data_IF_005598194034
#
_entry.id   IF_005598194034
#
_cell.length_a   1.000
_cell.length_b   1.000
_cell.length_c   1.000
_cell.angle_alpha   90.00
_cell.angle_beta   90.00
_cell.angle_gamma   90.00
#
_symmetry.space_group_name_H-M   'P 1'
#
loop_
_entity.id
_entity.type
_entity.pdbx_description
1 polymer ?
#
# COMPACT_ATOMS: atom_id res chain seq x y z
N UNK A 1 12.53 -28.40 -11.42
CA UNK A 1 12.90 -26.61 -10.38
C UNK A 1 12.24 -25.15 -11.32
N UNK A 2 11.74 -25.18 -11.39
CA UNK A 2 11.34 -23.93 -11.95
C UNK A 2 11.92 -23.12 -10.81
N UNK A 3 13.38 -22.49 -10.82
CA UNK A 3 13.23 -21.48 -9.79
C UNK A 3 12.38 -19.66 -10.17
N UNK A 4 11.26 -19.91 -9.49
CA UNK A 4 10.68 -18.96 -8.92
C UNK A 4 11.89 -17.55 -9.06
N UNK A 5 12.23 -16.51 -9.57
CA UNK A 5 12.94 -15.76 -9.54
C UNK A 5 12.19 -14.54 -8.64
N UNK A 6 12.78 -14.78 -7.41
CA UNK A 6 11.97 -13.73 -6.57
C UNK A 6 12.08 -12.34 -6.74
N UNK A 7 11.07 -11.84 -7.86
CA UNK A 7 11.48 -10.22 -8.05
C UNK A 7 12.04 -9.32 -7.07
N UNK A 8 12.90 -8.36 -7.04
CA UNK A 8 13.39 -7.94 -6.26
C UNK A 8 12.03 -6.60 -5.16
N UNK A 9 12.28 -6.72 -4.25
CA UNK A 9 10.76 -5.74 -3.34
C UNK A 9 10.56 -4.52 -4.20
N UNK A 10 9.46 -4.37 -4.53
CA UNK A 10 9.45 -2.73 -5.30
C UNK A 10 8.78 -1.59 -3.99
N UNK A 11 8.76 -0.59 -4.40
CA UNK A 11 8.06 0.35 -3.44
C UNK A 11 7.26 1.08 -3.67
N UNK A 12 5.77 1.18 -3.30
CA UNK A 12 5.02 1.78 -3.50
C UNK A 12 4.53 2.66 -2.59
N UNK A 13 3.84 4.05 -3.37
CA UNK A 13 3.25 4.73 -2.87
C UNK A 13 1.78 4.58 -2.51
N UNK A 14 0.53 5.20 -1.79
CA UNK A 14 -0.43 4.73 -1.73
C UNK A 14 -1.14 6.19 -0.98
N UNK A 15 -2.15 6.42 -1.27
CA UNK A 15 -2.67 7.01 -1.01
C UNK A 15 -4.18 6.83 -0.68
N UNK A 16 -4.17 7.22 0.48
CA UNK A 16 -5.65 6.78 1.69
C UNK A 16 -6.33 8.06 2.04
N UNK A 17 -7.49 8.33 1.35
CA UNK A 17 -8.28 9.11 1.29
C UNK A 17 -9.55 8.78 2.45
N UNK A 18 -9.87 9.79 3.32
CA UNK A 18 -11.63 9.51 4.19
C UNK A 18 -11.94 10.04 3.29
N UNK A 19 -13.85 9.17 3.52
CA UNK A 19 -14.83 9.13 3.00
C UNK A 19 -15.16 10.49 2.65
N UNK A 20 -15.27 11.49 3.81
CA UNK A 20 -15.72 12.93 3.31
C UNK A 20 -14.64 13.72 3.21
N UNK A 21 -13.66 13.87 2.64
CA UNK A 21 -12.26 14.69 2.85
C UNK A 21 -11.66 14.71 0.95
N UNK A 22 -11.45 15.70 0.57
CA UNK A 22 -10.95 15.60 -0.42
C UNK A 22 -9.47 15.56 -0.67
N UNK A 23 -9.18 15.64 0.51
CA UNK A 23 -7.01 15.56 0.94
C UNK A 23 -7.08 14.16 1.80
N UNK A 24 -6.18 13.43 1.09
CA UNK A 24 -5.46 12.09 1.41
C UNK A 24 -3.82 11.86 2.11
N UNK A 25 -3.54 11.36 2.49
CA UNK A 25 -2.36 10.90 2.97
C UNK A 25 -1.84 9.96 2.18
N UNK A 26 -0.21 10.13 1.57
CA UNK A 26 0.67 8.67 1.06
C UNK A 26 1.34 8.02 2.33
N UNK A 27 1.43 6.96 1.87
CA UNK A 27 1.76 5.91 2.88
C UNK A 27 2.77 5.15 1.81
N UNK A 28 3.97 5.28 2.70
CA UNK A 28 5.14 3.98 1.54
C UNK A 28 4.97 2.32 2.10
N UNK A 29 5.02 2.02 0.83
CA UNK A 29 4.82 0.24 1.36
C UNK A 29 5.77 -0.65 0.71
N UNK A 30 6.56 -1.64 0.77
CA UNK A 30 7.34 -2.72 0.33
C UNK A 30 6.37 -3.79 -0.84
N UNK A 31 6.93 -4.36 -1.24
CA UNK A 31 6.02 -5.63 -2.15
C UNK A 31 6.50 -6.20 -3.45
N UNK A 32 6.32 -7.55 -3.95
CA UNK A 32 6.92 -7.76 -5.18
C UNK A 32 5.97 -7.11 -6.04
N UNK A 33 5.23 -7.10 -6.06
CA UNK A 33 4.31 -6.74 -7.26
C UNK A 33 3.09 -5.64 -6.98
N UNK A 34 2.59 -5.09 -7.74
CA UNK A 34 0.69 -4.34 -7.45
C UNK A 34 -0.01 -5.18 -6.64
N UNK A 35 0.15 -6.25 -6.87
CA UNK A 35 -1.10 -7.07 -6.24
C UNK A 35 -0.74 -7.30 -5.41
N UNK A 36 0.44 -7.76 -4.56
CA UNK A 36 0.72 -7.81 -3.44
C UNK A 36 0.84 -6.80 -2.54
N UNK A 37 0.88 -5.56 -3.28
CA UNK A 37 0.61 -4.20 -2.28
C UNK A 37 -0.62 -3.51 -1.90
N UNK A 38 -1.61 -4.09 -2.86
CA UNK A 38 -2.76 -3.74 -2.73
C UNK A 38 -3.27 -4.94 -2.08
N UNK A 39 -2.99 -6.03 -2.00
CA UNK A 39 -3.56 -7.41 -0.68
C UNK A 39 -2.96 -6.52 0.69
N UNK A 40 -1.58 -5.89 0.96
CA UNK A 40 -0.86 -5.45 1.78
C UNK A 40 -1.58 -4.34 2.61
N UNK A 41 -2.19 -3.28 1.60
CA UNK A 41 -3.26 -2.30 1.98
C UNK A 41 -4.62 -2.93 2.42
N UNK A 42 -4.99 -3.82 2.20
CA UNK A 42 -6.47 -4.39 2.53
C UNK A 42 -6.34 -5.17 3.60
N UNK A 43 -4.88 -5.53 4.44
CA UNK A 43 -4.93 -6.39 5.52
C UNK A 43 -5.14 -5.28 6.63
N UNK A 44 -5.57 -5.84 7.90
CA UNK A 44 -5.60 -4.76 8.91
C UNK A 44 -4.32 -4.00 9.65
N UNK A 45 -2.89 -5.48 9.36
CA UNK A 45 -2.01 -5.07 10.05
C UNK A 45 -1.10 -3.51 9.16
N UNK A 46 -1.81 -3.24 8.04
CA UNK A 46 -1.48 -1.81 7.03
C UNK A 46 -1.87 -0.85 7.69
N UNK A 47 -2.92 -0.61 8.00
CA UNK A 47 -3.71 0.44 8.93
C UNK A 47 -3.37 0.56 10.68
N UNK A 48 -3.14 -0.51 10.86
CA UNK A 48 -2.34 -0.47 12.65
C UNK A 48 -0.78 0.01 12.56
N UNK A 49 -0.32 -0.18 11.60
CA UNK A 49 1.25 -0.19 11.34
C UNK A 49 1.48 1.36 10.75
N UNK A 50 0.66 1.36 9.71
CA UNK A 50 0.77 2.79 9.19
C UNK A 50 0.19 4.20 10.09
N UNK A 51 0.05 3.59 11.26
CA UNK A 51 -0.53 4.66 12.13
C UNK A 51 -2.11 5.77 11.25
N UNK A 52 -2.34 5.08 10.61
CA UNK A 52 -3.59 5.54 9.56
C UNK A 52 -4.58 6.30 11.00
N UNK A 53 -5.57 7.37 10.85
CA UNK A 53 -5.91 7.97 11.84
C UNK A 53 -7.69 7.74 11.52
N UNK A 54 -8.06 6.86 10.82
CA UNK A 54 -8.84 6.18 10.08
C UNK A 54 -9.18 5.24 10.31
N UNK A 55 -10.08 4.30 10.38
CA UNK A 55 -10.81 2.91 10.27
C UNK A 55 -10.97 2.71 8.71
N UNK A 56 -10.52 1.52 8.23
CA UNK A 56 -10.44 0.67 6.74
C UNK A 56 -12.07 1.41 6.17
N UNK A 57 -13.00 1.34 7.32
CA UNK A 57 -14.56 1.23 6.99
C UNK A 57 -14.90 3.33 6.23
N UNK A 58 -14.22 4.18 7.09
CA UNK A 58 -13.91 5.33 6.85
C UNK A 58 -13.06 6.03 5.83
N UNK A 59 -12.10 5.49 5.62
CA UNK A 59 -11.40 5.69 4.23
C UNK A 59 -11.12 4.75 2.69
N UNK A 60 -10.64 4.85 2.47
CA UNK A 60 -10.52 4.98 0.81
C UNK A 60 -8.92 4.32 0.39
N UNK A 61 -8.57 3.85 -0.53
CA UNK A 61 -7.36 3.34 -1.08
C UNK A 61 -7.72 4.22 -2.85
N UNK A 62 -7.35 5.74 -2.79
CA UNK A 62 -7.59 6.36 -4.11
C UNK A 62 -6.51 6.38 -5.53
N UNK A 63 -5.79 6.58 -4.61
CA UNK A 63 -4.21 6.36 -5.55
C UNK A 63 -3.67 4.80 -5.65
N UNK A 64 -2.51 4.24 -6.33
CA UNK A 64 -1.13 3.70 -5.59
C UNK A 64 -0.26 4.11 -7.26
N UNK A 65 1.06 3.98 -6.35
CA UNK A 65 1.97 4.34 -7.70
C UNK A 65 3.22 3.24 -7.20
N UNK A 66 4.02 2.61 -8.18
CA UNK A 66 5.08 2.02 -8.64
C UNK A 66 6.53 3.26 -8.25
N UNK A 67 7.27 3.34 -7.29
CA UNK A 67 8.37 4.33 -7.27
C UNK A 67 9.79 3.66 -7.67
N UNK A 68 9.73 2.47 -7.97
CA UNK A 68 10.60 1.68 -8.51
C UNK A 68 11.05 0.52 -7.59
N UNK A 69 12.44 0.08 -7.48
CA UNK A 69 12.94 -0.76 -6.51
C UNK A 69 13.00 -0.18 -4.94
N UNK A 70 13.00 -1.09 -4.20
CA UNK A 70 12.87 -1.02 -2.76
C UNK A 70 15.01 -1.14 -2.51
N UNK A 71 15.62 0.25 -2.25
CA UNK A 71 17.28 -0.50 -1.86
C UNK A 71 17.08 -0.44 -0.36
#
# INVERSE_FOLDING_TARGET
MTAIACEPARRYSVLITPGDDDHGTWHTITAASIGEALRSVRSALFWETAQIRYSRDEATVSAIECLGNAH
#
